data_IF_830911758826
#
_entry.id   IF_830911758826
#
_cell.length_a   1.000
_cell.length_b   1.000
_cell.length_c   1.000
_cell.angle_alpha   90.00
_cell.angle_beta   90.00
_cell.angle_gamma   90.00
#
_symmetry.space_group_name_H-M   'P 1'
#
loop_
_entity.id
_entity.type
_entity.pdbx_description
1 polymer ?
#
# COMPACT_ATOMS: atom_id res chain seq x y z
N UNK A 1 -39.32 2.44 -7.13
CA UNK A 1 -39.74 3.25 -5.82
C UNK A 1 -41.08 2.74 -5.40
N UNK A 2 -40.67 1.59 -4.20
CA UNK A 2 -41.61 0.59 -3.69
C UNK A 2 -41.52 1.16 -2.59
N UNK A 3 -42.58 1.63 -1.66
CA UNK A 3 -43.12 2.27 -0.42
C UNK A 3 -42.15 1.18 0.99
N UNK A 4 -41.46 1.49 1.48
CA UNK A 4 -41.06 1.64 2.80
C UNK A 4 -42.04 1.96 3.82
N UNK A 5 -42.72 0.87 4.34
CA UNK A 5 -43.38 0.78 5.29
C UNK A 5 -43.36 -0.46 6.54
N UNK A 6 -42.89 0.02 7.64
CA UNK A 6 -42.80 -1.35 8.47
C UNK A 6 -43.30 -0.32 10.15
N UNK A 7 -44.66 -0.96 10.32
CA UNK A 7 -45.42 -0.27 10.87
C UNK A 7 -44.42 -0.49 12.95
N UNK A 8 -44.93 0.35 13.74
CA UNK A 8 -44.23 0.06 15.24
C UNK A 8 -45.46 -1.14 15.83
N UNK A 9 -44.61 -2.09 16.86
CA UNK A 9 -45.95 -2.81 17.82
C UNK A 9 -44.84 -2.85 19.30
N UNK A 10 -45.43 -1.96 20.00
CA UNK A 10 -44.96 -2.43 21.43
C UNK A 10 -46.12 -2.86 22.35
N UNK A 11 -45.36 -3.80 22.89
CA UNK A 11 -46.19 -4.32 24.16
C UNK A 11 -45.11 -5.06 25.20
N UNK A 12 -45.47 -4.01 26.08
CA UNK A 12 -44.43 -4.46 27.30
C UNK A 12 -45.87 -5.71 28.28
N UNK A 13 -45.26 -6.49 28.98
CA UNK A 13 -45.46 -7.07 30.37
C UNK A 13 -44.23 -7.19 31.39
N UNK A 14 -44.96 -6.81 32.39
CA UNK A 14 -43.85 -6.75 34.18
C UNK A 14 -44.51 -7.60 34.56
N UNK A 15 -43.32 -8.65 34.84
CA UNK A 15 -43.43 -9.45 36.47
C UNK A 15 -42.29 -9.78 36.78
N UNK A 16 -42.44 -9.04 38.18
CA UNK A 16 -41.49 -8.91 39.49
C UNK A 16 -41.80 -10.22 40.16
N UNK A 17 -40.28 -10.83 40.60
CA UNK A 17 -40.14 -11.48 42.14
C UNK A 17 -38.24 -11.35 42.43
N UNK A 18 -37.86 -11.47 43.84
CA UNK A 18 -37.03 -11.11 44.08
C UNK A 18 -35.85 -12.22 44.64
N UNK A 19 -34.97 -11.72 44.49
CA UNK A 19 -33.26 -12.41 45.67
C UNK A 19 -32.25 -11.07 45.62
N UNK A 20 -31.97 -10.74 46.44
CA UNK A 20 -30.81 -9.76 46.53
C UNK A 20 -29.68 -10.67 46.72
N UNK A 21 -28.43 -10.27 46.79
CA UNK A 21 -27.14 -10.09 46.43
C UNK A 21 -26.12 -8.97 45.77
N UNK A 22 -26.01 -7.74 46.65
CA UNK A 22 -25.97 -6.68 46.02
C UNK A 22 -24.02 -6.73 45.91
N UNK A 23 -23.85 -6.48 44.48
CA UNK A 23 -22.36 -6.08 43.82
C UNK A 23 -22.50 -4.64 42.97
N UNK A 24 -21.94 -3.62 43.03
CA UNK A 24 -22.19 -2.73 42.36
C UNK A 24 -21.90 -2.23 40.87
N UNK A 25 -22.88 -2.01 40.06
CA UNK A 25 -23.28 -1.17 39.12
C UNK A 25 -21.78 -1.05 38.57
N UNK A 26 -21.49 -1.36 37.16
CA UNK A 26 -22.32 -0.87 36.06
C UNK A 26 -21.53 -1.34 34.84
N UNK A 27 -22.65 -1.39 33.65
CA UNK A 27 -22.57 -2.21 32.38
C UNK A 27 -21.56 -2.40 31.65
N UNK A 28 -22.34 -3.77 31.06
CA UNK A 28 -22.32 -4.56 30.07
C UNK A 28 -21.79 -3.68 28.42
N UNK A 29 -20.97 -4.94 28.02
CA UNK A 29 -20.79 -5.22 26.70
C UNK A 29 -19.69 -4.48 25.73
N UNK A 30 -18.67 -5.38 25.13
CA UNK A 30 -18.82 -6.43 24.11
C UNK A 30 -18.02 -7.34 24.30
N UNK A 31 -17.56 -8.79 24.23
CA UNK A 31 -16.99 -9.59 23.54
C UNK A 31 -16.42 -9.51 22.32
N UNK A 32 -14.86 -9.06 22.68
CA UNK A 32 -14.05 -9.51 21.11
C UNK A 32 -12.87 -10.06 21.74
N UNK A 33 -12.27 -11.29 21.41
CA UNK A 33 -11.27 -11.91 21.52
C UNK A 33 -9.74 -11.81 21.56
N UNK A 34 -9.16 -11.61 22.45
CA UNK A 34 -7.68 -11.42 22.72
C UNK A 34 -7.05 -11.95 21.09
N UNK A 35 -6.41 -10.83 20.88
CA UNK A 35 -4.74 -10.88 20.27
C UNK A 35 -4.55 -9.54 19.88
N UNK A 36 -3.57 -9.52 20.91
CA UNK A 36 -2.72 -8.78 20.73
C UNK A 36 -1.67 -9.10 19.36
N UNK A 37 -1.61 -8.62 18.63
CA UNK A 37 -0.46 -8.92 17.74
C UNK A 37 0.96 -7.73 18.17
N UNK A 38 1.24 -7.95 19.27
CA UNK A 38 2.60 -8.28 18.81
C UNK A 38 3.13 -8.79 17.91
N UNK A 39 3.31 -7.83 16.27
CA UNK A 39 3.97 -8.65 15.19
C UNK A 39 5.53 -7.42 15.76
N UNK A 40 6.11 -8.24 15.39
CA UNK A 40 7.77 -7.57 15.99
C UNK A 40 7.99 -5.79 15.08
N UNK A 41 7.93 -5.10 15.83
CA UNK A 41 9.19 -3.71 14.99
C UNK A 41 10.55 -4.26 15.27
N UNK A 42 10.02 -4.98 13.78
CA UNK A 42 11.39 -5.22 12.96
C UNK A 42 12.13 -3.82 12.52
N UNK A 43 13.09 -3.55 13.74
CA UNK A 43 14.00 -2.26 13.53
C UNK A 43 15.10 -3.17 13.00
N UNK A 44 14.45 -2.86 11.18
CA UNK A 44 15.63 -2.80 10.08
C UNK A 44 16.29 -1.72 10.36
N UNK A 45 17.39 -1.63 10.52
CA UNK A 45 18.20 -0.62 10.00
C UNK A 45 17.80 0.28 8.59
N UNK A 46 16.70 0.70 8.42
CA UNK A 46 16.54 0.84 7.09
C UNK A 46 16.68 2.24 6.42
N UNK A 47 17.58 1.58 5.58
CA UNK A 47 18.21 2.79 4.71
C UNK A 47 16.63 4.08 4.14
N UNK A 48 17.08 4.70 4.45
CA UNK A 48 15.85 5.78 3.90
C UNK A 48 15.36 5.80 2.11
N UNK A 49 14.49 4.82 2.16
CA UNK A 49 13.81 4.49 0.58
C UNK A 49 12.71 5.31 0.63
N UNK A 50 12.36 6.00 1.51
CA UNK A 50 11.13 7.31 1.01
C UNK A 50 11.82 8.09 0.51
N UNK A 51 11.95 8.16 -0.49
CA UNK A 51 12.03 9.25 -2.02
C UNK A 51 11.68 9.18 -2.98
N UNK A 52 12.50 9.83 -3.84
CA UNK A 52 11.63 9.75 -5.39
C UNK A 52 12.97 9.49 -6.24
N UNK A 53 12.56 8.65 -6.59
CA UNK A 53 13.19 8.09 -8.19
C UNK A 53 13.14 8.27 -9.30
N UNK A 54 13.73 8.18 -10.14
CA UNK A 54 13.67 8.29 -11.80
C UNK A 54 14.32 7.44 -12.89
N UNK A 55 13.93 7.42 -14.01
CA UNK A 55 14.27 6.76 -15.01
C UNK A 55 13.81 6.81 -16.69
N UNK A 56 14.50 6.25 -17.37
CA UNK A 56 13.65 6.24 -18.47
C UNK A 56 13.60 4.65 -19.38
N UNK A 57 12.42 4.22 -19.26
CA UNK A 57 12.30 3.07 -19.63
C UNK A 57 12.39 2.71 -20.99
N UNK A 58 12.92 1.27 -21.87
CA UNK A 58 13.03 1.39 -23.48
C UNK A 58 11.19 1.31 -23.62
N UNK A 59 11.20 1.82 -24.99
CA UNK A 59 9.44 2.09 -25.32
C UNK A 59 9.50 1.56 -27.09
N UNK A 60 8.54 0.61 -27.35
CA UNK A 60 8.72 -0.01 -28.49
C UNK A 60 8.32 0.67 -29.80
N UNK A 61 7.47 1.92 -29.20
CA UNK A 61 6.79 2.93 -30.83
C UNK A 61 7.04 4.45 -30.15
N UNK A 62 8.11 4.77 -29.46
CA UNK A 62 8.12 6.19 -28.68
C UNK A 62 9.49 6.04 -27.98
N UNK A 63 10.02 7.52 -28.10
CA UNK A 63 11.52 7.99 -27.37
C UNK A 63 11.40 7.01 -26.32
N UNK A 64 10.91 6.54 -25.40
CA UNK A 64 11.15 6.17 -23.98
C UNK A 64 9.92 6.43 -23.13
N UNK A 65 9.84 5.53 -22.35
CA UNK A 65 8.71 6.08 -20.94
C UNK A 65 9.67 7.20 -19.84
N UNK A 66 9.55 8.27 -20.25
CA UNK A 66 10.30 8.71 -18.42
C UNK A 66 9.64 8.67 -17.67
N UNK A 67 9.83 8.25 -16.35
CA UNK A 67 9.20 7.27 -15.10
C UNK A 67 9.37 7.87 -13.88
N UNK A 68 8.38 8.68 -13.06
CA UNK A 68 9.10 9.29 -11.92
C UNK A 68 8.23 8.46 -10.81
N UNK A 69 8.69 7.88 -10.20
CA UNK A 69 8.16 6.77 -8.37
C UNK A 69 8.77 7.40 -7.22
N UNK A 70 7.57 8.04 -6.53
CA UNK A 70 7.76 8.55 -5.23
C UNK A 70 6.94 7.51 -3.93
N UNK A 71 7.86 7.08 -3.12
CA UNK A 71 7.79 5.74 -2.07
C UNK A 71 7.15 7.09 -0.79
N UNK A 72 6.46 7.17 -0.54
CA UNK A 72 5.97 7.96 0.82
C UNK A 72 6.34 7.05 2.01
N UNK A 73 5.97 7.76 3.17
CA UNK A 73 6.56 6.99 4.52
C UNK A 73 5.03 6.68 5.24
N UNK A 74 4.20 6.97 4.16
CA UNK A 74 2.33 7.15 4.73
C UNK A 74 1.96 5.66 3.80
N UNK A 75 2.52 5.13 3.47
CA UNK A 75 2.29 3.62 2.22
C UNK A 75 2.03 4.28 1.07
N UNK A 76 1.49 5.47 1.07
CA UNK A 76 0.95 6.24 -0.24
C UNK A 76 2.52 5.75 -1.36
N UNK A 77 2.35 4.96 -2.51
CA UNK A 77 2.87 5.40 -3.86
C UNK A 77 2.26 5.68 -4.96
N UNK A 78 3.17 6.68 -5.43
CA UNK A 78 2.58 7.73 -6.75
C UNK A 78 4.10 7.16 -7.82
N UNK A 79 3.15 7.20 -8.90
CA UNK A 79 3.80 6.68 -10.62
C UNK A 79 3.35 7.64 -11.18
N UNK A 80 4.32 8.42 -12.06
CA UNK A 80 4.22 9.68 -13.29
C UNK A 80 5.07 8.58 -14.07
N UNK A 81 4.63 8.70 -15.11
CA UNK A 81 5.24 8.18 -17.05
C UNK A 81 4.94 9.34 -18.25
N UNK A 82 5.21 9.21 -18.32
CA UNK A 82 5.71 10.30 -19.55
C UNK A 82 5.90 9.36 -20.52
N UNK A 83 5.24 8.80 -21.59
CA UNK A 83 5.47 8.57 -23.08
C UNK A 83 6.21 9.63 -24.00
N UNK A 84 7.74 9.51 -24.24
CA UNK A 84 8.18 10.61 -25.21
C UNK A 84 7.81 10.79 -26.48
N UNK A 85 7.04 12.05 -27.11
CA UNK A 85 6.92 12.14 -28.40
C UNK A 85 5.48 11.54 -28.63
N UNK A 86 5.06 11.18 -27.37
CA UNK A 86 3.14 10.87 -27.61
C UNK A 86 2.15 12.06 -27.38
N UNK A 87 1.62 12.23 -28.16
CA UNK A 87 0.15 13.52 -27.48
C UNK A 87 -0.10 12.58 -26.51
N UNK A 88 -0.59 13.68 -25.21
CA UNK A 88 -1.41 13.26 -23.84
C UNK A 88 -0.86 11.81 -23.56
N UNK A 89 0.92 11.47 -23.41
CA UNK A 89 1.44 10.73 -23.31
C UNK A 89 1.79 10.68 -21.59
N UNK A 90 0.99 10.91 -20.62
CA UNK A 90 1.09 11.05 -19.64
C UNK A 90 0.18 10.82 -18.95
N UNK A 91 0.80 9.83 -17.62
CA UNK A 91 -0.41 9.01 -17.12
C UNK A 91 0.46 9.11 -15.54
N UNK A 92 -0.41 8.96 -14.52
CA UNK A 92 -0.64 9.17 -13.25
C UNK A 92 -1.44 7.64 -12.55
N UNK A 93 -0.61 7.02 -11.78
CA UNK A 93 -1.12 6.26 -11.13
C UNK A 93 -0.82 5.78 -9.84
N UNK A 94 -1.82 5.74 -8.81
CA UNK A 94 -1.39 5.91 -6.90
C UNK A 94 -1.65 4.25 -6.81
N UNK A 95 -1.10 3.48 -5.68
CA UNK A 95 -0.74 2.72 -5.47
C UNK A 95 -0.23 2.16 -3.88
N UNK A 96 -1.24 1.58 -3.20
CA UNK A 96 -0.80 0.95 -1.63
C UNK A 96 0.83 0.37 -1.68
N UNK A 97 1.81 0.93 -1.33
CA UNK A 97 3.13 0.20 -0.99
C UNK A 97 3.21 -0.36 0.07
N UNK A 98 3.30 -2.00 0.00
CA UNK A 98 3.35 -2.77 1.25
C UNK A 98 4.89 -3.62 0.98
N UNK A 99 6.18 -3.62 2.45
CA UNK A 99 7.05 -3.84 2.72
C UNK A 99 7.02 -5.66 2.77
N UNK A 100 7.40 -6.45 2.02
CA UNK A 100 7.16 -8.08 1.86
C UNK A 100 8.14 -8.32 2.56
N UNK A 101 9.51 -8.00 2.49
CA UNK A 101 11.09 -8.13 3.20
C UNK A 101 11.77 -7.07 3.05
N UNK A 102 13.06 -7.22 3.82
CA UNK A 102 13.97 -6.36 4.09
C UNK A 102 14.33 -5.15 2.41
N UNK A 103 13.86 -5.38 1.85
CA UNK A 103 14.66 -5.37 0.31
C UNK A 103 13.45 -4.87 -0.55
N UNK A 104 12.80 -5.88 -0.56
CA UNK A 104 11.13 -5.64 -1.47
C UNK A 104 10.14 -5.37 -1.12
N UNK A 105 9.29 -4.29 -2.14
CA UNK A 105 8.28 -3.46 -2.03
C UNK A 105 7.14 -4.21 -2.44
N UNK A 106 6.17 -4.24 -2.44
CA UNK A 106 4.84 -4.77 -3.31
C UNK A 106 4.24 -3.76 -3.36
N UNK A 107 3.59 -3.36 -5.23
CA UNK A 107 2.63 -2.16 -5.12
C UNK A 107 1.26 -2.61 -5.83
N UNK A 108 0.23 -2.36 -5.14
CA UNK A 108 -1.37 -2.95 -5.18
C UNK A 108 -2.04 -1.64 -5.68
N UNK A 109 -2.31 -1.63 -6.77
CA UNK A 109 -3.27 -0.77 -7.53
C UNK A 109 -4.50 -0.54 -7.02
N UNK A 110 -5.43 -0.22 -5.93
CA UNK A 110 -6.63 -0.29 -4.99
C UNK A 110 -7.84 -0.96 -5.68
N UNK A 111 -7.95 -0.47 -7.32
CA UNK A 111 -9.21 -0.49 -8.21
C UNK A 111 -9.26 -1.92 -8.82
N UNK A 112 -8.28 -2.18 -9.03
CA UNK A 112 -7.65 -3.83 -9.96
C UNK A 112 -7.25 -4.88 -8.75
N UNK A 113 -6.41 -4.52 -8.20
CA UNK A 113 -5.66 -5.37 -7.48
C UNK A 113 -4.33 -6.09 -8.44
N UNK A 114 -3.93 -5.31 -9.21
CA UNK A 114 -2.85 -5.92 -9.71
C UNK A 114 -1.03 -4.97 -9.08
N UNK A 115 -0.09 -6.18 -9.35
CA UNK A 115 0.53 -6.24 -8.26
C UNK A 115 1.72 -5.75 -9.07
N UNK A 116 2.93 -4.81 -8.43
CA UNK A 116 4.06 -5.19 -8.98
C UNK A 116 5.18 -5.34 -7.91
N UNK A 117 6.02 -5.25 -8.57
CA UNK A 117 7.32 -5.65 -7.03
C UNK A 117 8.50 -4.77 -7.44
N UNK A 118 8.73 -4.16 -6.96
CA UNK A 118 10.19 -3.55 -6.43
C UNK A 118 11.38 -3.98 -5.96
N UNK A 119 12.79 -3.81 -6.36
CA UNK A 119 13.73 -4.42 -4.87
C UNK A 119 14.55 -2.63 -5.20
N UNK A 120 14.90 -2.65 -3.42
CA UNK A 120 15.39 -1.61 -3.14
C UNK A 120 16.82 -2.29 -3.14
N UNK A 121 18.14 -0.97 -3.82
CA UNK A 121 19.06 -0.85 -3.65
C UNK A 121 19.49 0.00 -2.87
N UNK A 122 21.03 0.56 -2.53
CA UNK A 122 21.12 1.72 -1.68
C UNK A 122 20.84 2.84 -2.65
N UNK A 123 20.89 3.19 -4.14
CA UNK A 123 21.11 3.85 -4.93
C UNK A 123 19.79 4.39 -5.53
N UNK A 124 19.02 3.08 -5.58
CA UNK A 124 18.06 3.06 -7.09
C UNK A 124 16.99 2.29 -6.21
N UNK A 125 16.11 1.84 -7.15
CA UNK A 125 15.02 0.94 -7.00
C UNK A 125 15.12 -0.18 -8.13
N UNK A 126 14.47 -1.30 -8.53
CA UNK A 126 14.80 -2.30 -9.53
C UNK A 126 13.61 -3.05 -9.86
N UNK A 127 13.26 -3.13 -10.98
CA UNK A 127 12.47 -4.20 -11.55
C UNK A 127 12.72 -5.34 -11.31
N UNK A 128 12.55 -6.84 -10.55
CA UNK A 128 13.25 -7.99 -10.44
C UNK A 128 12.42 -8.41 -11.71
N UNK A 129 13.27 -9.28 -12.19
CA UNK A 129 12.79 -10.71 -13.23
C UNK A 129 11.23 -11.07 -12.68
N UNK A 130 10.92 -11.86 -13.82
CA UNK A 130 9.20 -12.44 -13.83
C UNK A 130 9.16 -13.99 -12.39
N UNK A 131 10.52 -14.05 -12.20
CA UNK A 131 10.99 -14.53 -10.77
C UNK A 131 10.82 -14.16 -9.77
N UNK A 132 10.99 -12.84 -9.46
CA UNK A 132 11.64 -12.15 -8.10
C UNK A 132 12.79 -11.92 -8.02
N UNK A 133 13.39 -12.67 -8.64
CA UNK A 133 14.99 -12.48 -8.70
C UNK A 133 15.76 -11.38 -9.17
N UNK A 134 17.20 -10.95 -9.23
CA UNK A 134 17.79 -9.72 -9.08
C UNK A 134 18.97 -11.13 -9.83
N UNK A 135 18.85 -11.76 -11.04
CA UNK A 135 20.10 -12.64 -11.60
C UNK A 135 20.81 -11.68 -12.11
N UNK A 136 22.20 -11.65 -11.11
CA UNK A 136 23.30 -10.83 -11.58
C UNK A 136 24.24 -11.54 -12.80
N UNK A 137 23.63 -12.10 -13.22
CA UNK A 137 24.29 -12.52 -14.62
C UNK A 137 24.41 -12.27 -16.05
N UNK A 138 23.20 -11.73 -16.01
CA UNK A 138 22.69 -10.21 -17.44
C UNK A 138 22.67 -8.98 -16.29
N UNK A 139 23.15 -8.49 -16.19
CA UNK A 139 23.05 -7.00 -16.07
C UNK A 139 22.45 -5.88 -16.74
N UNK A 140 22.36 -6.21 -18.15
CA UNK A 140 22.06 -5.48 -18.80
C UNK A 140 20.63 -6.01 -19.60
N UNK A 141 19.56 -6.43 -18.56
CA UNK A 141 18.10 -6.68 -18.52
C UNK A 141 17.72 -6.03 -17.59
N UNK A 142 17.99 -5.99 -16.45
CA UNK A 142 17.10 -5.46 -15.36
C UNK A 142 17.02 -3.46 -15.42
N UNK A 143 15.84 -3.42 -15.37
CA UNK A 143 15.93 -1.80 -15.34
C UNK A 143 15.68 -1.47 -13.77
N UNK A 144 16.25 0.12 -14.03
CA UNK A 144 17.11 0.60 -12.84
C UNK A 144 16.43 2.47 -13.00
N UNK A 145 15.73 2.73 -11.91
CA UNK A 145 15.43 4.10 -11.15
C UNK A 145 15.79 4.41 -10.35
N UNK A 146 17.28 5.47 -10.52
CA UNK A 146 18.00 5.92 -9.97
C UNK A 146 17.43 6.91 -8.78
N UNK A 147 17.88 7.57 -7.39
CA UNK A 147 17.45 8.67 -6.50
C UNK A 147 17.53 9.40 -7.13
N UNK A 148 16.11 10.32 -7.51
CA UNK A 148 16.29 11.97 -7.67
C UNK A 148 17.13 12.73 -7.00
N UNK A 149 18.02 13.50 -7.63
CA UNK A 149 18.83 14.19 -6.75
C UNK A 149 18.46 15.45 -6.72
N UNK A 150 18.12 15.81 -5.22
CA UNK A 150 17.54 17.20 -5.07
C UNK A 150 18.58 18.10 -4.95
N UNK A 151 18.35 18.78 -5.94
CA UNK A 151 19.25 19.92 -6.44
C UNK A 151 19.09 21.03 -5.41
N UNK A 152 20.37 21.24 -4.47
CA UNK A 152 20.87 21.61 -3.18
C UNK A 152 20.68 23.38 -4.34
N UNK A 153 19.98 24.05 -4.03
CA UNK A 153 19.34 25.39 -4.43
C UNK A 153 19.67 26.41 -3.45
#
# INVERSE_FOLDING_TARGET
MIMLNIALLETAIIMAISGCAELQKKTTQQEKESTTMVTDTVNTESGNYYETYEGILPCADCGGIRTTQKINSDTIYQLWSEYLGKKNGVFEEISICNMLSENILEMVVPSFGEKNFYKILDDAVALPDSLGTLNNSELTDILYFEKSIKDIA
#
